data_IF_035924017366
#
_entry.id   IF_035924017366
#
_cell.length_a   1.000
_cell.length_b   1.000
_cell.length_c   1.000
_cell.angle_alpha   90.00
_cell.angle_beta   90.00
_cell.angle_gamma   90.00
#
_symmetry.space_group_name_H-M   'P 1'
#
loop_
_entity.id
_entity.type
_entity.pdbx_description
1 polymer ?
#
# COMPACT_ATOMS: atom_id res chain seq x y z
N UNK A 1 -25.18 49.98 29.84
CA UNK A 1 -25.86 49.08 28.68
C UNK A 1 -25.79 47.83 29.12
N UNK A 2 -26.48 47.13 29.43
CA UNK A 2 -26.74 46.18 30.30
C UNK A 2 -26.66 44.67 28.96
N UNK A 3 -26.04 43.58 27.96
CA UNK A 3 -25.67 42.61 27.72
C UNK A 3 -26.95 41.86 28.46
N UNK A 4 -27.64 41.51 27.47
CA UNK A 4 -28.75 40.41 28.39
C UNK A 4 -27.74 39.11 27.90
N UNK A 5 -27.44 37.93 28.63
CA UNK A 5 -26.46 36.98 28.27
C UNK A 5 -27.94 35.80 28.85
N UNK A 6 -28.61 35.57 27.21
CA UNK A 6 -29.77 34.97 27.63
C UNK A 6 -29.46 33.17 27.12
N UNK A 7 -29.49 32.27 28.40
CA UNK A 7 -29.32 31.25 28.61
C UNK A 7 -30.04 30.51 27.94
N UNK A 8 -29.15 29.57 27.16
CA UNK A 8 -29.78 28.47 26.23
C UNK A 8 -28.49 27.58 26.38
N UNK A 9 -27.41 27.66 27.01
CA UNK A 9 -25.86 27.70 27.44
C UNK A 9 -26.12 25.49 27.37
N UNK A 10 -27.06 24.98 27.85
CA UNK A 10 -27.03 23.73 28.48
C UNK A 10 -27.68 23.08 26.91
N UNK A 11 -28.90 23.35 26.39
CA UNK A 11 -28.86 22.78 24.84
C UNK A 11 -27.82 23.20 23.94
N UNK A 12 -27.44 24.30 23.98
CA UNK A 12 -26.18 24.47 22.49
C UNK A 12 -25.21 23.85 22.89
N UNK A 13 -24.78 23.39 24.23
CA UNK A 13 -23.26 22.34 24.23
C UNK A 13 -24.25 21.01 24.48
N UNK A 14 -25.21 20.39 24.08
CA UNK A 14 -25.71 19.28 23.70
C UNK A 14 -25.75 19.51 22.15
N UNK A 15 -26.00 20.13 21.49
CA UNK A 15 -26.49 20.70 19.87
C UNK A 15 -24.54 20.66 19.41
N UNK A 16 -23.77 21.13 20.28
CA UNK A 16 -22.41 21.32 19.80
C UNK A 16 -21.56 19.47 20.44
N UNK A 17 -22.29 18.89 21.08
CA UNK A 17 -21.65 17.63 21.34
C UNK A 17 -22.13 16.71 20.56
N UNK A 18 -23.54 16.59 19.95
CA UNK A 18 -24.35 16.25 19.13
C UNK A 18 -23.23 16.02 17.40
N UNK A 19 -23.49 17.66 16.92
CA UNK A 19 -22.33 18.13 15.85
C UNK A 19 -20.78 17.44 16.06
N UNK A 20 -20.73 17.31 16.86
CA UNK A 20 -18.78 17.32 17.18
C UNK A 20 -18.99 15.54 17.06
N UNK A 21 -19.94 14.64 17.55
CA UNK A 21 -19.86 13.15 17.30
C UNK A 21 -20.17 12.66 15.78
N UNK A 22 -21.02 13.39 15.45
CA UNK A 22 -20.59 13.28 13.83
C UNK A 22 -19.93 13.58 12.96
N UNK A 23 -19.08 14.24 13.02
CA UNK A 23 -18.11 14.69 12.92
C UNK A 23 -16.84 13.85 12.75
N UNK A 24 -16.36 13.46 14.55
CA UNK A 24 -15.75 12.22 14.53
C UNK A 24 -16.17 10.71 14.18
N UNK A 25 -17.17 10.34 14.16
CA UNK A 25 -17.57 9.64 13.09
C UNK A 25 -17.23 9.71 11.63
N UNK A 26 -17.14 10.57 10.42
CA UNK A 26 -16.77 10.91 9.62
C UNK A 26 -15.36 10.78 9.60
N UNK A 27 -14.67 11.69 10.81
CA UNK A 27 -12.96 11.23 10.44
C UNK A 27 -12.33 10.25 10.56
N UNK A 28 -13.00 9.39 11.39
CA UNK A 28 -12.90 7.78 11.48
C UNK A 28 -12.86 6.86 10.67
N UNK A 29 -14.60 7.12 9.29
CA UNK A 29 -14.34 6.56 8.61
C UNK A 29 -13.32 6.55 7.40
N UNK A 30 -12.89 8.24 6.95
CA UNK A 30 -11.41 8.69 6.58
C UNK A 30 -10.63 7.82 6.70
N UNK A 31 -10.35 8.17 8.39
CA UNK A 31 -9.02 7.29 9.14
C UNK A 31 -9.03 6.19 8.50
N UNK A 32 -10.05 5.18 8.60
CA UNK A 32 -10.03 3.26 8.15
C UNK A 32 -9.60 3.19 6.72
N UNK A 33 -10.08 4.29 6.20
CA UNK A 33 -9.91 4.02 4.35
C UNK A 33 -8.20 4.88 4.11
N UNK A 34 -8.11 5.53 4.39
CA UNK A 34 -6.50 5.81 4.38
C UNK A 34 -5.57 4.76 5.15
N UNK A 35 -5.57 3.79 6.19
CA UNK A 35 -5.52 3.24 6.90
C UNK A 35 -5.29 1.94 5.57
N UNK A 36 -6.11 1.67 5.27
CA UNK A 36 -6.68 0.58 4.35
C UNK A 36 -5.50 0.74 2.87
N UNK A 37 -5.60 2.34 2.64
CA UNK A 37 -5.30 2.74 1.08
C UNK A 37 -3.34 2.73 1.26
N UNK A 38 -2.88 3.04 2.59
CA UNK A 38 -1.58 3.27 3.20
C UNK A 38 -1.03 1.54 3.06
N UNK A 39 -2.29 0.32 3.53
CA UNK A 39 -1.72 -0.78 3.29
C UNK A 39 -1.23 -1.49 2.38
N UNK A 40 -2.38 -1.22 1.16
CA UNK A 40 -1.72 -1.76 -0.26
C UNK A 40 -0.91 -0.84 -0.85
N UNK A 41 -0.17 0.85 -0.45
CA UNK A 41 0.46 0.93 -1.34
C UNK A 41 1.88 0.66 -0.51
N UNK A 42 1.92 0.17 0.38
CA UNK A 42 2.94 -0.33 1.10
C UNK A 42 3.74 -2.03 0.32
N UNK A 43 2.56 -2.74 0.42
CA UNK A 43 2.59 -4.23 -0.15
C UNK A 43 3.13 -3.79 -1.73
N UNK A 44 2.52 -3.02 -2.37
CA UNK A 44 3.28 -2.21 -3.81
C UNK A 44 5.12 -2.03 -3.97
N UNK A 45 5.16 -1.25 -2.83
CA UNK A 45 6.53 -0.60 -2.32
C UNK A 45 7.55 -1.50 -2.17
N UNK A 46 6.99 -2.75 -1.39
CA UNK A 46 7.55 -3.92 -1.28
C UNK A 46 8.05 -5.02 -2.04
N UNK A 47 6.95 -5.36 -3.47
CA UNK A 47 6.93 -6.18 -4.58
C UNK A 47 7.82 -5.23 -5.12
N UNK A 48 7.85 -3.60 -5.21
CA UNK A 48 9.21 -3.35 -6.24
C UNK A 48 10.40 -3.39 -5.69
N UNK A 49 10.65 -3.45 -4.22
CA UNK A 49 11.75 -3.77 -3.49
C UNK A 49 12.01 -5.08 -3.86
N UNK A 50 11.39 -5.76 -4.05
CA UNK A 50 12.08 -7.55 -4.10
C UNK A 50 12.27 -7.50 -5.61
N UNK A 51 11.56 -6.96 -6.24
CA UNK A 51 11.68 -7.14 -7.80
C UNK A 51 13.28 -6.16 -8.23
N UNK A 52 13.48 -4.91 -7.78
CA UNK A 52 14.93 -3.98 -7.93
C UNK A 52 15.63 -5.09 -7.47
N UNK A 53 15.80 -5.77 -6.03
CA UNK A 53 16.76 -6.57 -5.52
C UNK A 53 17.03 -7.88 -6.48
N UNK A 54 16.19 -8.23 -7.13
CA UNK A 54 16.17 -9.61 -7.79
C UNK A 54 17.16 -8.76 -9.47
N UNK A 55 16.56 -7.78 -9.95
CA UNK A 55 17.76 -7.24 -10.95
C UNK A 55 19.22 -7.06 -10.51
N UNK A 56 19.48 -6.58 -9.26
CA UNK A 56 20.43 -6.07 -8.51
C UNK A 56 21.42 -7.22 -8.46
N UNK A 57 20.94 -8.19 -8.38
CA UNK A 57 21.55 -9.58 -8.51
C UNK A 57 21.78 -10.67 -9.19
N UNK A 58 20.87 -9.69 -10.60
CA UNK A 58 21.06 -10.35 -11.96
C UNK A 58 22.39 -9.31 -12.04
N UNK A 59 22.47 -8.33 -11.68
CA UNK A 59 23.31 -7.18 -12.36
C UNK A 59 24.62 -7.29 -11.88
N UNK A 60 25.13 -7.75 -10.38
CA UNK A 60 25.90 -8.45 -9.42
C UNK A 60 26.73 -9.42 -10.33
N UNK A 61 25.90 -10.73 -10.90
CA UNK A 61 25.98 -11.62 -11.51
C UNK A 61 26.70 -11.82 -13.20
N UNK A 62 26.21 -10.80 -13.42
CA UNK A 62 26.40 -10.48 -15.12
C UNK A 62 25.43 -11.13 -15.72
N UNK A 63 24.61 -12.39 -15.06
CA UNK A 63 23.58 -13.52 -15.83
C UNK A 63 22.41 -13.04 -15.59
N UNK A 64 21.78 -13.31 -16.33
CA UNK A 64 20.35 -13.84 -16.43
C UNK A 64 19.73 -14.83 -16.30
N UNK A 65 18.78 -15.55 -15.24
CA UNK A 65 18.71 -16.57 -15.36
C UNK A 65 17.05 -16.66 -14.86
N UNK A 66 16.51 -17.45 -15.89
CA UNK A 66 14.75 -17.15 -16.04
C UNK A 66 14.48 -18.50 -14.69
N UNK A 67 13.53 -18.00 -14.22
CA UNK A 67 12.84 -18.41 -13.34
C UNK A 67 11.62 -18.04 -12.30
N UNK A 68 11.50 -18.65 -11.65
CA UNK A 68 10.00 -18.63 -10.44
C UNK A 68 10.87 -18.35 -9.10
N UNK A 69 10.95 -17.27 -8.32
CA UNK A 69 11.19 -17.19 -7.26
C UNK A 69 9.69 -17.04 -6.04
N UNK A 70 9.62 -17.93 -5.27
CA UNK A 70 8.75 -17.48 -4.39
C UNK A 70 7.88 -18.79 -4.38
N UNK A 71 6.80 -18.87 -3.13
CA UNK A 71 6.49 -17.71 -2.31
C UNK A 71 7.57 -16.99 -1.61
N UNK A 72 7.71 -15.88 -1.53
CA UNK A 72 8.24 -15.26 -0.46
C UNK A 72 7.55 -14.64 0.48
N UNK A 73 7.40 -14.73 1.88
CA UNK A 73 6.98 -13.98 2.88
C UNK A 73 7.59 -12.88 3.42
N UNK A 74 7.06 -11.67 3.31
CA UNK A 74 7.44 -10.06 3.78
C UNK A 74 8.13 -10.33 4.81
N UNK A 75 9.03 -9.23 4.61
CA UNK A 75 9.91 -8.53 6.31
C UNK A 75 8.32 -8.23 7.16
N UNK A 76 7.30 -7.35 6.30
CA UNK A 76 5.76 -7.13 7.24
C UNK A 76 5.06 -7.68 6.47
N UNK A 77 3.68 -8.06 7.47
CA UNK A 77 2.79 -8.54 6.60
C UNK A 77 2.42 -9.90 6.49
N UNK A 78 1.03 -10.54 5.83
CA UNK A 78 0.72 -12.01 5.42
C UNK A 78 1.13 -12.08 3.79
N UNK A 79 1.05 -10.98 3.06
CA UNK A 79 0.83 -11.04 1.74
C UNK A 79 2.18 -11.51 1.08
N UNK A 80 1.76 -12.81 0.31
CA UNK A 80 2.94 -13.79 -0.38
C UNK A 80 2.85 -12.80 -1.85
N UNK A 81 4.36 -12.92 -1.93
CA UNK A 81 4.78 -12.53 -3.79
C UNK A 81 5.68 -13.27 -4.19
N UNK A 82 5.18 -13.25 -5.13
CA UNK A 82 5.69 -14.51 -6.61
C UNK A 82 6.78 -13.64 -7.51
N UNK A 83 8.18 -14.08 -7.36
CA UNK A 83 8.79 -13.02 -8.71
C UNK A 83 8.57 -14.26 -10.17
N UNK A 84 8.53 -13.94 -11.27
CA UNK A 84 8.98 -14.12 -12.53
C UNK A 84 9.80 -13.58 -13.31
N UNK A 85 10.72 -14.69 -13.12
CA UNK A 85 12.04 -13.72 -14.73
C UNK A 85 11.75 -14.35 -15.98
N UNK A 86 11.83 -13.83 -16.53
CA UNK A 86 12.21 -13.63 -18.20
C UNK A 86 13.38 -13.06 -18.75
N UNK A 87 14.24 -14.34 -19.22
CA UNK A 87 15.90 -13.82 -20.08
C UNK A 87 15.32 -14.07 -21.16
N UNK A 88 15.06 -13.09 -22.12
CA UNK A 88 15.46 -13.55 -24.02
C UNK A 88 16.74 -13.32 -24.18
N UNK A 89 17.35 -13.91 -25.00
CA UNK A 89 18.64 -13.40 -25.88
C UNK A 89 18.28 -12.00 -26.75
N UNK A 90 17.18 -11.55 -26.67
CA UNK A 90 16.51 -10.38 -27.89
C UNK A 90 15.97 -9.31 -27.28
N UNK A 91 15.70 -9.25 -25.80
CA UNK A 91 14.94 -7.95 -25.04
C UNK A 91 15.90 -8.02 -23.92
N UNK A 92 16.06 -7.08 -23.43
CA UNK A 92 16.38 -6.77 -21.69
C UNK A 92 15.17 -7.56 -20.58
N UNK A 93 16.27 -8.05 -19.84
CA UNK A 93 15.74 -8.78 -18.90
C UNK A 93 14.31 -8.11 -17.91
N UNK A 94 13.27 -8.93 -18.20
CA UNK A 94 11.83 -8.29 -17.56
C UNK A 94 11.49 -9.10 -16.04
N UNK A 95 11.30 -8.30 -15.32
CA UNK A 95 10.90 -9.30 -13.86
C UNK A 95 9.36 -8.72 -13.60
N UNK A 96 8.17 -9.82 -13.20
CA UNK A 96 7.30 -9.67 -12.85
C UNK A 96 6.95 -10.03 -11.77
N UNK A 97 6.58 -9.42 -10.82
CA UNK A 97 6.19 -9.76 -9.80
C UNK A 97 4.44 -9.54 -8.92
N UNK A 98 4.40 -11.21 -8.67
CA UNK A 98 2.70 -11.12 -8.57
C UNK A 98 2.49 -11.76 -7.06
N UNK A 99 1.17 -10.60 -6.47
CA UNK A 99 0.94 -10.46 -5.23
C UNK A 99 -0.84 -10.58 -4.95
N UNK A 100 -1.42 -10.96 -3.65
CA UNK A 100 -2.68 -10.55 -3.83
C UNK A 100 -2.69 -9.51 -2.53
N UNK A 101 -3.36 -8.63 -2.74
CA UNK A 101 -3.32 -7.53 -1.62
C UNK A 101 -4.09 -7.95 -0.41
N UNK A 102 -4.02 -6.96 0.25
CA UNK A 102 -4.70 -6.95 1.31
C UNK A 102 -6.63 -6.61 1.67
N UNK A 103 -6.81 -6.51 0.11
CA UNK A 103 -8.41 -6.09 -0.35
C UNK A 103 -9.08 -7.94 -0.78
N UNK A 104 -7.70 -8.60 -0.84
CA UNK A 104 -8.18 -9.43 -1.54
C UNK A 104 -8.16 -9.15 -3.35
N UNK A 105 -7.54 -8.62 -3.84
CA UNK A 105 -7.32 -8.21 -4.98
C UNK A 105 -6.16 -8.66 -5.56
N UNK A 106 -5.67 -9.56 -6.91
CA UNK A 106 -4.70 -9.74 -7.45
C UNK A 106 -3.66 -8.77 -7.94
N UNK A 107 -2.74 -7.57 -7.64
CA UNK A 107 -1.88 -7.38 -8.42
C UNK A 107 -0.58 -7.74 -9.20
N UNK A 108 -0.12 -7.20 -10.15
CA UNK A 108 1.24 -7.61 -10.93
C UNK A 108 1.73 -6.35 -11.15
N UNK A 109 3.70 -6.27 -10.78
CA UNK A 109 4.51 -5.35 -11.20
C UNK A 109 5.55 -5.63 -11.79
N UNK A 110 5.79 -4.98 -13.10
CA UNK A 110 6.69 -5.67 -14.04
C UNK A 110 7.61 -4.19 -14.07
N UNK A 111 9.05 -4.81 -13.88
CA UNK A 111 9.98 -4.25 -14.14
C UNK A 111 10.96 -4.66 -15.55
N UNK A 112 11.37 -3.67 -16.27
CA UNK A 112 12.52 -4.16 -17.26
C UNK A 112 13.56 -3.19 -17.49
N UNK A 113 14.61 -3.36 -17.19
CA UNK A 113 16.10 -2.82 -17.01
C UNK A 113 17.28 -3.36 -18.23
N UNK A 114 17.67 -1.79 -18.43
CA UNK A 114 18.80 -2.45 -19.41
C UNK A 114 19.97 -2.69 -18.63
N UNK A 115 20.62 -3.90 -18.91
CA UNK A 115 21.87 -4.53 -18.15
C UNK A 115 23.19 -3.76 -18.06
#
# INVERSE_FOLDING_TARGET
MRRQQTGLSLIESLISLVILSVGLLGVTKLQLSLNKATQVSRERVEAMALARNQIEQMRDTGSCSAGSVGPTTPYQGSTSYTLNIACTTATLPVVTVTWVDSTGSSNNAVIQTNL
#
